data_IF_425388058828
#
_entry.id   IF_425388058828
#
_cell.length_a   1.000
_cell.length_b   1.000
_cell.length_c   1.000
_cell.angle_alpha   90.00
_cell.angle_beta   90.00
_cell.angle_gamma   90.00
#
_symmetry.space_group_name_H-M   'P 1'
#
loop_
_entity.id
_entity.type
_entity.pdbx_description
1 polymer ?
#
# COMPACT_ATOMS: atom_id res chain seq x y z
N UNK A 1 11.78 -27.66 7.07
CA UNK A 1 10.35 -26.85 7.47
C UNK A 1 10.19 -26.08 6.41
N UNK A 2 9.94 -26.00 4.61
CA UNK A 2 9.57 -25.14 3.71
C UNK A 2 8.98 -23.65 4.18
N UNK A 3 9.49 -22.74 4.25
CA UNK A 3 9.19 -21.50 4.49
C UNK A 3 8.23 -21.18 3.16
N UNK A 4 7.15 -21.13 2.71
CA UNK A 4 6.56 -20.80 1.67
C UNK A 4 6.41 -19.61 1.78
N UNK A 5 6.72 -18.61 0.52
CA UNK A 5 6.92 -17.39 0.92
C UNK A 5 5.06 -17.08 1.18
N UNK A 6 5.00 -16.22 1.98
CA UNK A 6 3.69 -15.63 2.24
C UNK A 6 3.11 -15.17 1.07
N UNK A 7 1.63 -15.63 0.94
CA UNK A 7 1.12 -14.45 -0.56
C UNK A 7 1.14 -13.27 -0.18
N UNK A 8 1.79 -12.16 -1.09
CA UNK A 8 1.77 -10.83 -0.78
C UNK A 8 0.29 -10.40 -0.75
N UNK A 9 -0.67 -9.70 0.65
CA UNK A 9 -1.64 -9.12 0.73
C UNK A 9 -2.25 -8.46 -0.02
N UNK A 10 -1.77 -8.07 -1.63
CA UNK A 10 -2.28 -7.36 -2.36
C UNK A 10 -1.75 -8.04 -3.42
N UNK A 11 -2.18 -7.89 -4.70
CA UNK A 11 -1.36 -8.25 -6.17
C UNK A 11 -2.12 -6.50 -7.23
N UNK A 12 -0.83 -5.82 -7.18
CA UNK A 12 -1.27 -4.78 -8.11
C UNK A 12 -1.49 -5.38 -9.92
N UNK A 13 -2.43 -4.34 -10.58
CA UNK A 13 -2.31 -5.07 -11.66
C UNK A 13 -1.75 -3.79 -12.45
N UNK A 14 -1.29 -4.05 -13.73
CA UNK A 14 -0.41 -3.29 -14.35
C UNK A 14 -0.48 -1.70 -14.58
N UNK A 15 -1.50 -1.82 -14.43
CA UNK A 15 -2.17 -0.64 -14.21
C UNK A 15 -1.73 0.61 -13.20
N UNK A 16 -2.37 -0.53 -12.29
CA UNK A 16 -2.05 0.48 -11.07
C UNK A 16 -0.62 0.49 -10.87
N UNK A 17 0.47 -0.47 -11.12
CA UNK A 17 1.78 0.28 -11.01
C UNK A 17 2.23 1.00 -11.63
N UNK A 18 1.92 1.49 -12.84
CA UNK A 18 2.07 2.59 -13.89
C UNK A 18 1.02 3.91 -13.05
N UNK A 19 0.38 3.60 -12.41
CA UNK A 19 -0.11 5.41 -11.95
C UNK A 19 0.19 5.32 -10.28
N UNK A 20 0.34 4.31 -9.86
CA UNK A 20 1.33 4.33 -8.54
C UNK A 20 2.94 5.05 -8.75
N UNK A 21 3.70 4.53 -9.89
CA UNK A 21 4.57 4.94 -10.39
C UNK A 21 4.56 6.86 -11.01
N UNK A 22 3.59 6.85 -11.46
CA UNK A 22 3.39 8.28 -11.97
C UNK A 22 3.45 9.51 -11.03
N UNK A 23 1.94 9.00 -9.49
CA UNK A 23 1.63 9.60 -8.82
C UNK A 23 3.29 9.82 -7.75
N UNK A 24 3.96 8.68 -7.66
CA UNK A 24 4.98 9.21 -6.85
C UNK A 24 6.43 9.58 -7.45
N UNK A 25 5.90 10.44 -9.08
CA UNK A 25 7.08 10.92 -9.62
C UNK A 25 6.53 12.25 -9.23
N UNK A 26 5.75 12.80 -8.78
CA UNK A 26 4.90 13.81 -8.45
C UNK A 26 6.18 14.42 -7.34
N UNK A 27 5.94 15.85 -7.29
CA UNK A 27 6.78 16.97 -6.33
C UNK A 27 6.62 16.47 -5.22
N UNK A 28 4.80 16.17 -5.13
CA UNK A 28 4.50 16.22 -3.75
C UNK A 28 4.80 14.83 -2.84
N UNK A 29 5.54 14.00 -3.90
CA UNK A 29 5.66 12.47 -3.52
C UNK A 29 6.86 12.65 -3.16
N UNK A 30 7.58 13.77 -3.26
CA UNK A 30 9.06 13.37 -2.77
C UNK A 30 9.14 13.40 -1.18
N UNK A 31 10.14 12.75 -0.70
CA UNK A 31 10.02 11.95 0.76
C UNK A 31 9.58 10.94 1.27
N UNK A 32 8.28 10.49 0.23
CA UNK A 32 7.55 9.35 0.83
C UNK A 32 8.16 8.16 0.48
N UNK A 33 7.95 7.07 1.02
CA UNK A 33 8.81 5.60 0.49
C UNK A 33 7.68 4.91 -0.48
N UNK A 34 6.13 5.09 -0.36
CA UNK A 34 5.54 4.38 -1.10
C UNK A 34 4.00 5.12 -0.64
N UNK A 35 2.88 4.46 -0.82
CA UNK A 35 1.49 4.45 -0.88
C UNK A 35 1.19 3.55 0.58
N UNK A 36 0.39 4.13 1.28
CA UNK A 36 -0.88 3.45 2.24
C UNK A 36 -2.03 3.25 1.85
N UNK A 37 -2.19 1.91 2.44
CA UNK A 37 -3.71 1.22 2.19
C UNK A 37 -4.17 0.97 3.56
N UNK A 38 -5.09 2.09 3.51
CA UNK A 38 -5.86 1.96 5.23
C UNK A 38 -7.47 1.35 4.61
N UNK A 39 -7.89 0.83 5.54
CA UNK A 39 -10.06 0.91 6.31
C UNK A 39 -10.40 1.67 7.01
N UNK A 40 -11.38 2.52 6.42
CA UNK A 40 -11.96 3.27 7.13
C UNK A 40 -13.57 2.73 7.52
N UNK A 41 -14.26 2.99 8.26
CA UNK A 41 -15.54 2.97 8.85
C UNK A 41 -16.58 3.71 8.33
N UNK A 42 -17.64 3.60 7.51
CA UNK A 42 -18.16 4.36 6.61
C UNK A 42 -19.62 3.77 7.04
N UNK A 43 -20.60 4.70 7.71
CA UNK A 43 -21.78 4.39 8.14
C UNK A 43 -21.73 3.65 9.11
N UNK A 44 -23.12 2.68 9.07
CA UNK A 44 -23.78 1.28 10.08
C UNK A 44 -22.56 -0.21 9.66
N UNK A 45 -22.27 -0.52 8.78
CA UNK A 45 -21.84 -1.37 8.00
C UNK A 45 -20.97 -1.47 6.98
N UNK A 46 -20.17 0.31 6.80
CA UNK A 46 -19.46 0.52 5.03
C UNK A 46 -18.35 0.28 5.72
N UNK A 47 -17.26 -0.26 4.65
CA UNK A 47 -16.01 0.12 4.82
C UNK A 47 -15.68 0.64 3.61
N UNK A 48 -14.67 1.56 3.73
CA UNK A 48 -14.19 2.35 2.42
C UNK A 48 -12.47 2.25 2.58
N UNK A 49 -11.61 1.76 1.82
CA UNK A 49 -10.26 2.16 1.49
C UNK A 49 -9.47 3.12 0.99
N UNK A 50 -8.61 3.64 2.16
CA UNK A 50 -7.92 4.74 1.79
C UNK A 50 -6.73 4.70 1.84
N UNK A 51 -6.02 5.34 0.40
CA UNK A 51 -4.49 5.97 -0.37
C UNK A 51 -3.78 6.95 -0.14
N UNK A 52 -3.04 6.71 0.89
CA UNK A 52 -2.27 8.20 2.04
C UNK A 52 -0.67 8.02 1.50
N UNK A 53 0.18 9.10 1.63
CA UNK A 53 1.22 8.80 1.55
C UNK A 53 2.29 8.30 2.87
N UNK A 54 3.17 7.00 2.43
CA UNK A 54 3.80 6.51 3.65
C UNK A 54 5.16 7.02 3.56
N UNK A 55 5.45 7.46 4.85
CA UNK A 55 7.12 8.21 4.81
C UNK A 55 7.74 7.33 5.61
N UNK A 56 7.16 6.44 6.71
CA UNK A 56 7.57 5.35 7.34
C UNK A 56 6.51 3.76 7.46
N UNK A 57 7.46 2.65 7.45
CA UNK A 57 6.90 1.17 7.95
C UNK A 57 6.54 1.34 8.95
N UNK A 58 5.35 1.05 9.78
CA UNK A 58 5.07 0.65 11.21
C UNK A 58 5.35 -0.65 11.47
N UNK A 59 5.69 -0.84 12.57
CA UNK A 59 5.94 -1.95 13.33
C UNK A 59 5.19 -3.17 12.50
N UNK A 60 3.40 -3.00 12.90
CA UNK A 60 2.07 -4.20 12.56
C UNK A 60 2.06 -4.18 11.09
N UNK A 61 2.55 -2.87 10.14
CA UNK A 61 2.30 -2.65 8.96
C UNK A 61 2.99 -3.67 7.84
N UNK A 62 1.92 -4.48 6.87
CA UNK A 62 2.86 -5.15 6.19
C UNK A 62 3.19 -4.03 4.66
N UNK A 63 4.22 -4.96 4.69
CA UNK A 63 5.21 -4.27 3.12
C UNK A 63 4.74 -5.01 1.52
N UNK A 64 4.13 -4.53 0.78
CA UNK A 64 3.94 -5.05 -0.22
C UNK A 64 4.90 -4.99 -1.59
N UNK A 65 5.90 -5.33 -2.06
CA UNK A 65 6.84 -4.85 -3.24
C UNK A 65 6.39 -5.41 -4.45
N UNK A 66 5.98 -4.51 -5.56
CA UNK A 66 6.00 -5.06 -6.72
C UNK A 66 5.97 -4.42 -7.72
N UNK A 67 6.78 -4.99 -8.86
CA UNK A 67 7.21 -3.74 -10.34
C UNK A 67 8.22 -2.87 -9.60
N UNK A 68 8.63 -2.39 -8.87
CA UNK A 68 9.71 -1.43 -8.32
C UNK A 68 8.55 -0.31 -7.25
N UNK A 69 7.17 -0.58 -7.17
CA UNK A 69 6.44 -0.06 -6.24
C UNK A 69 6.51 -0.57 -5.09
N UNK A 70 6.28 0.37 -3.99
CA UNK A 70 6.41 -0.08 -2.49
C UNK A 70 4.63 0.48 -1.84
N UNK A 71 3.81 -0.68 -1.46
CA UNK A 71 2.47 0.13 -1.28
C UNK A 71 2.94 -0.78 0.68
N UNK A 72 2.83 -0.25 1.12
CA UNK A 72 2.02 -0.37 3.07
C UNK A 72 0.82 -0.82 2.98
N UNK A 73 0.14 -1.23 4.02
CA UNK A 73 -0.69 -2.08 4.24
C UNK A 73 -1.22 -1.30 5.57
N UNK A 74 -2.08 -1.02 6.45
CA UNK A 74 -2.11 -0.70 7.31
C UNK A 74 -2.98 -2.07 8.37
N UNK A 75 -2.01 -1.90 9.21
CA UNK A 75 -2.74 -3.28 10.25
C UNK A 75 -4.20 -3.79 10.69
N UNK A 76 -4.88 -2.47 10.52
CA UNK A 76 -6.42 -2.37 10.32
C UNK A 76 -6.47 -2.76 9.03
N UNK A 77 -6.27 -2.58 8.25
CA UNK A 77 -7.06 -3.16 7.11
C UNK A 77 -6.92 -4.67 6.59
#
# INVERSE_FOLDING_TARGET
KRILPSRAALVLTPSAVKKVKEIMSQDDAKGFIGLKVGVRQRGCNGLSYTLDYATIKGKLDEEVKQDGVTIIIDKKA
#
